data_IF_448100615705
#
_entry.id   IF_448100615705
#
_cell.length_a   1.000
_cell.length_b   1.000
_cell.length_c   1.000
_cell.angle_alpha   90.00
_cell.angle_beta   90.00
_cell.angle_gamma   90.00
#
_symmetry.space_group_name_H-M   'P 1'
#
loop_
_entity.id
_entity.type
_entity.pdbx_description
1 polymer ?
#
# COMPACT_ATOMS: atom_id res chain seq x y z
N UNK A 1 11.30 3.98 -13.93
CA UNK A 1 10.51 3.05 -13.65
C UNK A 1 10.01 3.82 -11.49
N UNK A 2 8.88 2.95 -10.96
CA UNK A 2 8.84 3.76 -10.16
C UNK A 2 8.47 2.32 -8.90
N UNK A 3 9.05 2.47 -7.65
CA UNK A 3 9.02 1.67 -6.54
C UNK A 3 8.18 2.49 -5.58
N UNK A 4 7.15 1.42 -5.22
CA UNK A 4 6.16 1.57 -3.98
C UNK A 4 6.44 0.60 -2.75
N UNK A 5 6.38 1.13 -1.78
CA UNK A 5 6.57 -0.14 -0.21
C UNK A 5 5.71 0.06 0.88
N UNK A 6 5.24 -1.38 1.09
CA UNK A 6 4.43 -1.08 2.72
C UNK A 6 5.48 -0.98 3.65
N UNK A 7 4.87 -0.19 5.27
CA UNK A 7 5.59 -0.26 6.27
C UNK A 7 4.97 -0.78 7.34
N UNK A 8 3.97 -1.39 7.62
CA UNK A 8 3.28 -1.53 8.39
C UNK A 8 4.41 -2.41 9.43
N UNK A 9 4.55 -3.34 9.85
CA UNK A 9 5.69 -3.89 11.11
C UNK A 9 6.90 -2.27 11.16
N UNK A 10 7.47 -2.05 10.16
CA UNK A 10 8.16 -0.81 10.65
C UNK A 10 7.46 0.40 11.15
N UNK A 11 6.81 0.88 11.07
CA UNK A 11 5.63 2.04 11.33
C UNK A 11 5.41 1.75 12.93
N UNK A 12 4.78 0.23 13.08
CA UNK A 12 4.54 -0.23 14.49
C UNK A 12 5.57 -0.08 15.20
N UNK A 13 7.07 -0.51 14.81
CA UNK A 13 7.85 -0.60 15.44
C UNK A 13 8.79 0.28 16.01
N UNK A 14 8.20 1.64 15.36
CA UNK A 14 8.87 3.11 15.91
C UNK A 14 7.60 3.39 16.91
N UNK A 15 6.88 3.30 16.84
CA UNK A 15 6.16 3.39 17.79
C UNK A 15 5.52 2.57 19.14
N UNK A 16 6.09 1.72 19.08
CA UNK A 16 6.89 0.55 20.33
C UNK A 16 7.76 1.41 20.83
N UNK A 17 9.07 1.52 19.71
CA UNK A 17 9.79 2.47 20.58
C UNK A 17 10.38 3.99 20.88
N UNK A 18 9.02 4.63 20.45
CA UNK A 18 9.11 5.66 20.93
C UNK A 18 8.37 5.38 22.45
N UNK A 19 7.57 4.95 22.68
CA UNK A 19 6.39 4.03 24.07
C UNK A 19 7.28 3.67 24.74
N UNK A 20 8.48 3.00 24.33
CA UNK A 20 9.25 2.48 25.66
C UNK A 20 10.62 3.42 26.11
N UNK A 21 10.78 4.94 24.84
CA UNK A 21 11.80 5.93 25.40
C UNK A 21 11.27 7.04 26.09
N UNK A 22 10.10 7.56 26.23
CA UNK A 22 9.66 8.48 26.37
C UNK A 22 8.51 8.91 26.16
N UNK A 23 6.58 8.20 27.14
CA UNK A 23 5.23 8.12 26.50
C UNK A 23 4.98 10.21 25.89
N UNK A 24 5.41 10.80 26.73
CA UNK A 24 4.98 12.36 26.58
C UNK A 24 5.82 12.79 25.59
N UNK A 25 6.33 12.22 24.89
CA UNK A 25 7.13 12.85 23.82
C UNK A 25 6.98 11.56 22.53
N UNK A 26 6.14 11.45 22.12
CA UNK A 26 5.28 10.60 21.03
C UNK A 26 5.24 11.53 20.11
N UNK A 27 6.10 11.15 18.80
CA UNK A 27 6.10 11.28 17.40
C UNK A 27 4.44 10.72 16.73
N UNK A 28 3.82 12.00 16.14
CA UNK A 28 2.36 11.13 15.61
C UNK A 28 2.91 10.23 14.32
N UNK A 29 1.74 9.49 14.33
CA UNK A 29 1.55 8.00 13.44
C UNK A 29 2.50 8.49 12.13
N UNK A 30 1.91 9.60 11.50
CA UNK A 30 2.49 10.42 10.29
C UNK A 30 3.50 10.52 10.30
N UNK A 31 3.98 11.05 11.06
CA UNK A 31 5.75 11.45 11.44
C UNK A 31 6.58 10.33 11.67
N UNK A 32 6.01 9.21 12.27
CA UNK A 32 6.56 8.21 12.20
C UNK A 32 6.43 7.52 10.92
N UNK A 33 5.61 7.81 9.99
CA UNK A 33 5.17 7.23 8.70
C UNK A 33 6.15 8.06 7.31
N UNK A 34 6.86 9.16 7.80
CA UNK A 34 7.92 10.11 7.24
C UNK A 34 9.04 9.36 7.73
N UNK A 35 9.19 8.89 9.16
CA UNK A 35 10.73 8.14 9.30
C UNK A 35 10.70 6.78 8.00
N UNK A 36 9.87 6.14 8.05
CA UNK A 36 9.52 4.51 7.48
C UNK A 36 10.13 4.84 5.70
N UNK A 37 9.33 5.64 5.09
CA UNK A 37 9.37 6.38 3.83
C UNK A 37 11.32 6.16 3.92
N UNK A 38 11.94 7.05 4.57
CA UNK A 38 13.13 7.38 4.50
C UNK A 38 14.26 6.52 4.87
N UNK A 39 13.66 5.47 6.40
CA UNK A 39 14.58 4.26 6.08
C UNK A 39 14.07 3.45 5.31
N UNK A 40 13.14 2.86 4.47
CA UNK A 40 12.98 1.61 3.55
C UNK A 40 13.59 2.16 2.16
N UNK A 41 13.14 3.31 1.99
CA UNK A 41 13.79 4.09 0.48
C UNK A 41 15.61 4.18 0.65
N UNK A 42 16.09 4.31 2.25
CA UNK A 42 17.07 4.29 1.59
C UNK A 42 17.65 2.66 2.31
N UNK A 43 17.22 1.86 2.46
CA UNK A 43 17.50 0.46 2.11
C UNK A 43 17.46 -0.68 0.64
N UNK A 44 16.53 0.02 0.32
CA UNK A 44 16.08 -0.54 -1.19
C UNK A 44 16.87 0.50 -2.02
N UNK A 45 17.32 2.11 -1.93
CA UNK A 45 18.60 2.36 -2.46
C UNK A 45 19.76 1.97 -2.68
N UNK A 46 20.11 1.38 -1.37
CA UNK A 46 21.64 0.39 -1.38
C UNK A 46 21.66 -0.66 -1.91
N UNK A 47 20.61 -1.45 -2.17
CA UNK A 47 20.81 -2.85 -3.09
C UNK A 47 20.52 -2.24 -4.28
N UNK A 48 19.59 -1.28 -4.72
CA UNK A 48 19.74 -0.71 -6.19
C UNK A 48 21.23 -0.17 -6.70
N UNK A 49 22.09 0.92 -5.83
CA UNK A 49 23.00 1.08 -6.10
C UNK A 49 24.27 -0.02 -6.31
N UNK A 50 24.02 -1.28 -5.48
CA UNK A 50 24.47 -2.70 -5.69
C UNK A 50 24.56 -3.13 -7.58
N UNK A 51 23.23 -3.24 -7.76
CA UNK A 51 22.70 -3.69 -9.10
C UNK A 51 22.95 -2.87 -10.12
N UNK A 52 22.51 -2.03 -9.90
CA UNK A 52 22.68 -1.22 -11.39
C UNK A 52 23.90 0.03 -11.70
N UNK A 53 23.77 0.22 -13.02
CA UNK A 53 24.69 0.78 -13.65
C UNK A 53 24.93 2.11 -13.20
N UNK A 54 26.36 2.94 -12.42
CA UNK A 54 26.50 3.93 -12.03
C UNK A 54 26.06 4.91 -12.65
N UNK A 55 25.86 5.38 -13.69
CA UNK A 55 25.05 6.64 -14.50
C UNK A 55 23.73 6.41 -14.23
N UNK A 56 22.74 5.49 -13.86
CA UNK A 56 21.50 4.93 -13.65
C UNK A 56 21.23 6.07 -12.28
N UNK A 57 20.40 6.69 -12.21
CA UNK A 57 20.24 7.64 -10.74
C UNK A 57 18.73 7.24 -10.29
N UNK A 58 18.78 6.79 -9.06
CA UNK A 58 17.69 6.69 -8.41
C UNK A 58 18.03 7.65 -6.82
N UNK A 59 16.39 7.58 -6.26
CA UNK A 59 16.12 8.69 -5.49
C UNK A 59 14.71 8.81 -4.74
N UNK A 60 14.79 8.19 -3.36
CA UNK A 60 13.43 8.01 -2.58
C UNK A 60 12.72 9.47 -2.50
N UNK A 61 11.64 9.76 -2.82
CA UNK A 61 10.73 11.01 -2.22
C UNK A 61 9.89 10.68 -1.16
N UNK A 62 9.70 11.90 0.04
CA UNK A 62 8.95 11.51 0.89
C UNK A 62 7.69 12.17 0.17
N UNK A 63 6.89 11.25 0.56
CA UNK A 63 5.70 11.94 -0.37
C UNK A 63 4.51 12.24 0.56
N UNK A 64 3.95 13.41 0.47
CA UNK A 64 2.75 13.48 0.71
C UNK A 64 0.93 13.52 0.34
N UNK A 65 0.40 12.30 0.86
CA UNK A 65 -0.80 12.35 0.27
C UNK A 65 -2.27 13.01 1.05
N UNK A 66 -2.84 13.94 -0.02
CA UNK A 66 -4.02 14.27 0.55
C UNK A 66 -4.93 13.49 0.63
N UNK A 67 -5.98 13.45 2.06
CA UNK A 67 -6.86 12.55 2.22
C UNK A 67 -7.93 13.30 2.82
N UNK A 68 -9.69 12.65 2.68
CA UNK A 68 -10.28 13.59 3.30
C UNK A 68 -10.74 13.31 4.65
N UNK A 69 -10.91 14.97 5.36
CA UNK A 69 -11.15 14.72 6.98
C UNK A 69 -12.32 14.16 7.40
N UNK A 70 -13.25 13.97 6.46
CA UNK A 70 -14.52 13.19 7.12
C UNK A 70 -14.66 11.87 6.55
N UNK A 71 -13.43 11.22 5.93
CA UNK A 71 -13.81 10.10 5.40
C UNK A 71 -14.30 8.90 6.68
N UNK A 72 -15.00 7.97 6.20
CA UNK A 72 -15.63 7.17 7.36
C UNK A 72 -15.01 6.33 7.95
N UNK A 73 -13.32 6.52 7.76
CA UNK A 73 -12.42 5.35 8.10
C UNK A 73 -12.32 6.22 9.42
N UNK A 74 -11.75 7.06 10.02
CA UNK A 74 -11.86 7.83 11.04
C UNK A 74 -12.60 7.47 12.46
N UNK A 75 -14.20 6.99 11.55
CA UNK A 75 -14.93 6.59 12.60
C UNK A 75 -15.16 5.02 12.87
N UNK A 76 -14.59 4.27 12.26
CA UNK A 76 -14.32 3.05 11.85
C UNK A 76 -12.84 2.51 11.16
N UNK A 77 -11.89 2.08 12.38
CA UNK A 77 -10.80 1.99 11.85
C UNK A 77 -10.38 0.87 11.63
N UNK A 78 -9.72 0.31 10.59
CA UNK A 78 -9.79 -1.18 10.04
C UNK A 78 -8.33 -1.49 10.02
N UNK A 79 -7.34 -0.38 9.88
CA UNK A 79 -5.79 -0.99 9.19
C UNK A 79 -5.05 -1.65 10.87
N UNK A 80 -4.66 -2.65 10.45
CA UNK A 80 -3.23 -3.44 11.37
C UNK A 80 -2.39 -2.63 11.43
N UNK A 81 -1.61 -2.27 12.27
CA UNK A 81 -0.15 -1.87 12.63
C UNK A 81 0.69 -2.55 13.39
N UNK A 82 1.41 -2.47 14.08
CA UNK A 82 2.39 -3.14 15.23
C UNK A 82 2.31 -4.56 14.99
N UNK A 83 2.88 -4.51 16.47
CA UNK A 83 2.70 -5.97 17.15
C UNK A 83 1.09 -6.98 17.43
N UNK A 84 1.57 -8.07 17.95
CA UNK A 84 0.21 -8.99 18.31
C UNK A 84 0.66 -8.86 19.98
N UNK A 85 -0.64 -8.60 20.70
CA UNK A 85 -1.02 -8.20 21.97
C UNK A 85 -1.83 -9.51 22.59
N UNK A 86 -1.94 -9.60 23.85
CA UNK A 86 -3.15 -10.66 24.84
C UNK A 86 -4.11 -9.44 24.71
N UNK A 87 -5.29 -10.02 24.71
CA UNK A 87 -6.72 -9.48 25.20
C UNK A 87 -6.48 -8.46 26.71
N UNK A 88 -5.97 -8.64 27.73
CA UNK A 88 -5.58 -7.89 28.69
C UNK A 88 -5.00 -7.06 28.35
N UNK A 89 -3.63 -6.84 27.77
CA UNK A 89 -2.45 -5.81 26.95
C UNK A 89 -3.42 -5.15 26.27
N UNK A 90 -4.71 -5.44 25.22
CA UNK A 90 -5.34 -4.60 24.16
C UNK A 90 -6.53 -3.65 25.27
N UNK A 91 -6.93 -4.15 25.73
CA UNK A 91 -8.00 -3.85 26.97
C UNK A 91 -7.21 -2.32 27.50
N UNK A 92 -6.09 -2.90 28.58
CA UNK A 92 -5.49 -1.63 29.36
C UNK A 92 -4.84 -0.68 28.17
N UNK A 93 -4.25 -0.87 26.87
CA UNK A 93 -3.93 0.13 26.16
C UNK A 93 -4.66 0.61 25.69
N UNK A 94 -5.94 0.16 25.17
CA UNK A 94 -7.44 0.93 24.93
C UNK A 94 -7.46 1.88 26.18
N UNK A 95 -7.50 1.66 27.40
CA UNK A 95 -8.21 2.73 28.25
C UNK A 95 -7.07 3.62 28.64
N UNK A 96 -5.31 3.34 28.92
CA UNK A 96 -4.89 3.85 29.22
C UNK A 96 -4.28 5.20 27.82
N UNK A 97 -4.44 5.11 26.27
CA UNK A 97 -4.35 5.43 25.37
C UNK A 97 -5.33 5.62 24.06
N UNK A 98 -5.96 4.94 24.77
CA UNK A 98 -7.70 5.37 23.28
C UNK A 98 -7.67 4.54 22.09
N UNK A 99 -6.47 3.52 22.05
CA UNK A 99 -6.10 2.91 20.85
C UNK A 99 -7.22 1.84 20.66
N UNK A 100 -7.72 2.01 19.14
CA UNK A 100 -8.29 1.02 19.00
C UNK A 100 -7.50 -0.09 18.46
N UNK A 101 -8.34 -1.41 18.52
CA UNK A 101 -7.94 -3.37 18.31
C UNK A 101 -9.28 -3.83 17.97
N UNK A 102 -8.49 -4.57 16.65
CA UNK A 102 -9.46 -5.87 16.52
C UNK A 102 -8.55 -6.91 16.34
N UNK A 103 -9.64 -8.23 16.08
CA UNK A 103 -8.99 -9.43 16.03
C UNK A 103 -8.41 -9.77 14.26
N UNK A 104 -7.20 -10.05 14.08
CA UNK A 104 -6.02 -10.27 13.16
C UNK A 104 -6.35 -12.08 13.41
N UNK A 105 -7.40 -12.99 13.07
CA UNK A 105 -7.05 -14.68 13.46
C UNK A 105 -7.72 -14.45 14.95
N UNK A 106 -6.69 -15.54 15.47
CA UNK A 106 -6.61 -15.30 17.14
C UNK A 106 -6.02 -14.32 17.92
N UNK A 107 -5.48 -13.38 17.12
CA UNK A 107 -4.61 -12.11 17.71
C UNK A 107 -5.18 -10.62 17.72
N UNK A 108 -4.48 -9.97 19.20
CA UNK A 108 -5.33 -8.72 19.29
C UNK A 108 -4.33 -7.85 18.82
N UNK A 109 -4.52 -6.81 17.38
CA UNK A 109 -3.70 -6.10 16.76
C UNK A 109 -4.33 -4.48 17.04
N UNK A 110 -3.77 -3.26 17.14
CA UNK A 110 -4.00 -2.30 16.99
C UNK A 110 -4.45 -1.59 15.48
N UNK A 111 -5.50 -0.89 15.47
CA UNK A 111 -6.27 -0.54 14.14
C UNK A 111 -5.97 0.70 14.72
N UNK A 112 -5.72 1.29 12.93
CA UNK A 112 -6.12 3.04 12.61
C UNK A 112 -6.88 3.11 11.47
N UNK A 113 -7.18 4.46 11.53
CA UNK A 113 -7.84 4.85 10.13
C UNK A 113 -6.97 4.91 8.83
N UNK A 114 -7.83 4.25 7.75
CA UNK A 114 -7.41 3.75 6.47
C UNK A 114 -7.83 4.85 5.83
N UNK A 115 -7.85 6.07 5.77
CA UNK A 115 -8.79 6.67 4.65
C UNK A 115 -8.53 6.74 2.95
N UNK A 116 -9.28 6.74 2.47
CA UNK A 116 -8.87 7.25 0.39
C UNK A 116 -8.26 7.90 0.38
N UNK A 117 -6.85 7.60 -0.69
CA UNK A 117 -5.95 8.63 -1.23
C UNK A 117 -7.05 9.42 -2.15
N UNK A 118 -6.74 10.96 -2.15
CA UNK A 118 -7.20 11.58 -3.13
C UNK A 118 -6.15 12.36 -3.68
N UNK A 119 -5.13 12.65 -3.46
CA UNK A 119 -3.97 13.43 -4.18
C UNK A 119 -2.60 12.86 -3.97
N UNK A 120 -1.39 12.73 -4.04
CA UNK A 120 -0.36 12.55 -3.80
C UNK A 120 0.32 14.28 -4.58
N UNK A 121 0.96 14.81 -3.52
CA UNK A 121 1.28 16.20 -3.56
C UNK A 121 2.65 16.04 -4.76
N UNK A 122 3.91 15.18 -4.62
CA UNK A 122 5.34 15.37 -5.56
C UNK A 122 5.21 14.68 -6.97
N UNK A 123 4.00 14.39 -7.41
CA UNK A 123 3.78 13.93 -8.72
C UNK A 123 4.39 14.50 -9.64
N UNK A 124 4.49 15.65 -9.44
CA UNK A 124 5.56 16.98 -10.28
C UNK A 124 6.84 16.48 -10.40
N UNK A 125 7.41 16.34 -8.98
CA UNK A 125 8.82 16.10 -9.09
C UNK A 125 9.27 15.15 -9.29
N UNK A 126 8.24 14.12 -8.91
CA UNK A 126 8.32 12.12 -9.36
C UNK A 126 8.36 12.60 -11.07
N UNK A 127 7.20 13.40 -11.76
CA UNK A 127 7.34 12.91 -13.10
C UNK A 127 8.77 13.90 -14.11
N UNK A 128 9.32 14.59 -13.48
CA UNK A 128 10.50 15.07 -13.88
C UNK A 128 11.63 14.21 -13.48
N UNK A 129 11.91 13.43 -12.68
CA UNK A 129 12.83 12.25 -12.74
C UNK A 129 12.67 11.08 -12.73
N UNK A 130 11.36 10.78 -13.43
CA UNK A 130 11.64 9.71 -14.29
C UNK A 130 11.58 10.01 -15.69
N UNK A 131 11.26 11.27 -15.79
CA UNK A 131 11.81 11.57 -17.37
C UNK A 131 12.97 11.74 -17.77
N UNK A 132 13.59 11.54 -16.52
CA UNK A 132 15.45 11.95 -16.64
C UNK A 132 16.18 10.50 -16.34
N UNK A 133 15.11 9.31 -16.60
CA UNK A 133 15.91 8.02 -16.09
C UNK A 133 15.76 7.35 -14.79
N UNK A 134 15.44 8.44 -14.14
CA UNK A 134 15.72 7.83 -12.33
C UNK A 134 15.22 6.98 -11.99
N UNK A 135 15.32 6.03 -11.39
CA UNK A 135 14.38 4.91 -10.55
C UNK A 135 14.23 5.79 -9.12
N UNK A 136 12.46 6.24 -9.09
CA UNK A 136 12.17 7.09 -7.88
C UNK A 136 11.58 5.77 -7.28
N UNK A 137 11.79 6.09 -5.86
CA UNK A 137 10.78 5.48 -4.75
C UNK A 137 9.92 6.37 -4.01
N UNK A 138 8.74 5.94 -3.82
CA UNK A 138 7.87 7.32 -3.55
C UNK A 138 6.90 6.40 -2.69
N UNK A 139 6.05 7.08 -2.07
CA UNK A 139 4.55 6.62 -1.40
C UNK A 139 4.75 5.50 -0.51
N UNK A 140 5.81 5.27 -0.17
CA UNK A 140 6.19 4.77 1.04
C UNK A 140 5.14 4.08 2.40
N UNK A 141 4.77 2.88 2.27
CA UNK A 141 3.74 3.05 3.49
C UNK A 141 2.19 3.08 2.91
N UNK A 142 2.34 4.33 1.48
CA UNK A 142 1.12 4.61 1.41
C UNK A 142 0.86 5.92 1.36
N UNK A 143 1.95 6.40 1.79
CA UNK A 143 2.22 7.79 2.03
C UNK A 143 2.17 8.52 3.33
N UNK A 144 2.61 9.77 3.20
CA UNK A 144 2.17 10.67 4.39
C UNK A 144 1.07 11.15 4.48
N UNK A 145 0.01 10.81 5.10
CA UNK A 145 -1.82 11.27 5.52
C UNK A 145 -1.90 12.81 5.77
N UNK A 146 -2.31 13.72 4.90
CA UNK A 146 -2.59 15.30 4.94
C UNK A 146 -3.44 15.41 4.58
N UNK A 147 -4.05 16.47 5.41
CA UNK A 147 -5.47 17.17 5.39
C UNK A 147 -5.32 18.85 5.08
N UNK A 148 -5.96 19.60 4.06
CA UNK A 148 -6.07 20.76 4.55
C UNK A 148 -7.10 21.60 5.44
N UNK A 149 -6.23 22.01 6.61
CA UNK A 149 -7.47 23.05 7.24
C UNK A 149 -8.24 23.89 6.84
N UNK A 150 -8.82 24.97 8.09
CA UNK A 150 -9.42 26.10 7.15
C UNK A 150 -8.26 27.12 7.05
N UNK A 151 -8.76 27.90 5.39
CA UNK A 151 -7.00 28.60 5.04
C UNK A 151 -5.86 28.10 4.64
N UNK A 152 -6.04 26.92 3.44
CA UNK A 152 -5.56 25.86 2.93
C UNK A 152 -4.00 25.82 4.19
N UNK A 153 -4.42 25.89 5.17
CA UNK A 153 -3.20 24.88 6.25
C UNK A 153 -2.92 23.22 5.79
N UNK A 154 -1.65 23.35 5.45
CA UNK A 154 -1.64 21.97 5.14
C UNK A 154 -0.84 20.83 6.40
N UNK A 155 -1.94 20.11 6.97
CA UNK A 155 -1.18 19.27 8.23
C UNK A 155 -1.28 18.17 7.82
N UNK A 156 -1.04 17.55 8.65
CA UNK A 156 -0.36 15.54 8.68
C UNK A 156 -1.45 15.29 9.80
N UNK A 157 -1.67 14.09 9.43
CA UNK A 157 -3.43 13.49 10.24
C UNK A 157 -2.76 11.96 10.43
N UNK A 158 -3.52 11.71 11.89
CA UNK A 158 -2.57 10.19 12.79
C UNK A 158 -3.77 9.30 11.63
N UNK A 159 -3.41 8.78 10.30
CA UNK A 159 -3.71 7.24 9.66
C UNK A 159 -2.90 6.71 8.89
N UNK A 160 -3.01 5.30 8.40
CA UNK A 160 -2.22 4.51 7.60
C UNK A 160 -2.96 4.87 6.10
N UNK A 161 -2.63 5.29 5.17
CA UNK A 161 -3.37 4.79 3.69
C UNK A 161 -2.95 3.56 3.41
N UNK A 162 -3.84 2.68 2.71
CA UNK A 162 -3.91 1.43 1.91
C UNK A 162 -2.53 1.71 0.77
N UNK A 163 -1.38 1.23 1.40
CA UNK A 163 -0.59 0.93 0.28
C UNK A 163 -0.70 1.20 -1.46
N UNK A 164 -1.72 -0.27 -1.68
CA UNK A 164 -2.15 -0.78 -3.65
C UNK A 164 -2.84 0.71 -3.87
N UNK A 165 -3.79 1.08 -3.09
CA UNK A 165 -4.73 2.18 -3.30
C UNK A 165 -3.80 3.70 -3.55
N UNK A 166 -3.11 3.72 -2.77
CA UNK A 166 -2.06 5.06 -3.09
C UNK A 166 -1.43 4.67 -3.97
N UNK A 167 -0.59 3.42 -4.45
CA UNK A 167 0.00 3.49 -5.51
C UNK A 167 -0.55 3.53 -6.58
N UNK A 168 -1.71 2.53 -6.77
CA UNK A 168 -2.91 3.06 -7.80
C UNK A 168 -2.80 4.34 -8.29
N UNK A 169 -3.18 5.52 -7.17
CA UNK A 169 -3.30 6.37 -7.54
C UNK A 169 -2.36 7.34 -8.01
N UNK A 170 -1.03 6.78 -7.43
CA UNK A 170 0.06 7.37 -8.41
C UNK A 170 0.66 7.12 -9.77
N UNK A 171 0.28 5.48 -9.81
CA UNK A 171 0.05 4.57 -10.90
C UNK A 171 -0.86 5.53 -12.37
N UNK A 172 -1.67 6.00 -11.84
CA UNK A 172 -3.29 6.99 -12.98
C UNK A 172 -2.16 8.01 -13.15
N UNK A 173 -2.05 8.92 -12.01
CA UNK A 173 -1.33 10.21 -11.84
C UNK A 173 0.00 10.37 -12.92
N UNK A 174 0.77 9.26 -12.78
CA UNK A 174 2.15 9.02 -13.33
C UNK A 174 1.58 8.56 -14.88
N UNK A 175 0.56 8.41 -15.28
CA UNK A 175 -0.13 7.59 -16.87
C UNK A 175 1.11 6.23 -16.85
N UNK A 176 1.25 5.72 -16.15
CA UNK A 176 1.82 4.76 -15.75
C UNK A 176 1.52 3.30 -16.91
N UNK A 177 2.57 2.74 -17.60
CA UNK A 177 2.00 1.62 -18.60
C UNK A 177 1.65 0.40 -18.10
N UNK A 178 1.86 0.04 -16.90
CA UNK A 178 1.21 -1.41 -16.31
C UNK A 178 1.65 -1.30 -14.49
N UNK A 179 0.88 -1.49 -13.95
CA UNK A 179 0.45 -1.06 -12.71
C UNK A 179 0.87 -2.77 -11.48
N UNK A 180 1.90 -3.20 -11.15
CA UNK A 180 2.07 -4.45 -10.29
C UNK A 180 2.51 -3.92 -9.06
N UNK A 181 1.55 -5.27 -8.01
CA UNK A 181 1.65 -5.50 -7.11
C UNK A 181 2.36 -6.99 -7.12
N UNK A 182 3.47 -6.57 -6.46
CA UNK A 182 4.25 -7.96 -5.49
C UNK A 182 3.70 -8.58 -4.44
N UNK A 183 3.52 -9.54 -4.28
CA UNK A 183 2.86 -10.17 -2.80
C UNK A 183 3.81 -11.65 -2.54
N UNK A 184 3.17 -12.11 -1.38
CA UNK A 184 4.12 -13.75 -1.25
C UNK A 184 2.73 -14.79 -2.13
N UNK A 185 1.79 -14.44 -2.17
CA UNK A 185 0.80 -15.35 -3.50
C UNK A 185 1.62 -15.52 -4.38
N UNK A 186 1.42 -16.63 -5.39
CA UNK A 186 1.98 -16.59 -6.79
C UNK A 186 0.75 -15.71 -7.87
N UNK A 187 -0.37 -15.81 -7.36
CA UNK A 187 -1.81 -15.22 -8.16
C UNK A 187 -2.46 -14.94 -7.03
N UNK A 188 -4.10 -14.06 -7.71
CA UNK A 188 -5.07 -14.28 -7.02
C UNK A 188 -5.63 -15.82 -7.19
N UNK A 189 -6.41 -15.91 -5.92
CA UNK A 189 -7.66 -17.61 -6.12
C UNK A 189 -8.81 -17.19 -5.92
N UNK A 190 -9.50 -18.02 -6.69
CA UNK A 190 -10.70 -17.94 -6.11
C UNK A 190 -10.62 -18.98 -4.95
N UNK A 191 -11.62 -19.19 -3.80
CA UNK A 191 -11.74 -20.13 -2.44
C UNK A 191 -10.12 -20.43 -2.25
N UNK A 192 -9.55 -19.30 -2.20
CA UNK A 192 -8.61 -19.42 -1.64
C UNK A 192 -8.30 -20.07 0.00
N UNK A 193 -7.24 -21.00 0.45
CA UNK A 193 -7.02 -22.16 1.12
C UNK A 193 -7.81 -23.57 1.21
N UNK A 194 -9.00 -23.52 0.55
CA UNK A 194 -9.77 -24.76 -0.07
C UNK A 194 -9.27 -25.46 -1.08
N UNK A 195 -9.75 -26.80 -1.37
CA UNK A 195 -9.36 -28.03 -1.79
C UNK A 195 -10.09 -27.38 -3.55
N UNK A 196 -10.73 -26.43 -3.81
CA UNK A 196 -11.39 -25.76 -4.26
C UNK A 196 -11.02 -24.93 -5.31
N UNK A 197 -9.55 -24.33 -4.67
CA UNK A 197 -8.98 -23.24 -4.94
C UNK A 197 -8.25 -23.28 -6.46
N UNK A 198 -8.64 -21.99 -7.08
CA UNK A 198 -8.29 -21.75 -8.52
C UNK A 198 -7.72 -20.33 -8.66
N UNK A 199 -6.29 -20.22 -9.27
CA UNK A 199 -5.89 -19.08 -9.68
C UNK A 199 -6.97 -18.86 -10.86
N UNK A 200 -6.77 -17.06 -10.82
CA UNK A 200 -7.18 -16.16 -11.56
C UNK A 200 -5.75 -15.95 -12.63
N UNK A 201 -6.04 -16.51 -13.86
CA UNK A 201 -4.59 -16.33 -14.52
C UNK A 201 -4.88 -14.50 -15.74
N UNK A 202 -5.35 -14.50 -16.10
CA UNK A 202 -6.27 -13.54 -16.36
C UNK A 202 -8.00 -12.90 -16.37
N UNK A 203 -8.09 -11.97 -15.95
CA UNK A 203 -9.65 -11.78 -15.55
C UNK A 203 -9.99 -10.50 -15.99
N UNK A 204 -11.32 -9.80 -16.33
CA UNK A 204 -11.94 -8.75 -16.52
C UNK A 204 -12.34 -8.03 -15.10
N UNK A 205 -11.82 -6.27 -15.16
CA UNK A 205 -12.32 -5.94 -13.80
C UNK A 205 -13.98 -6.45 -12.97
N UNK A 206 -15.16 -6.63 -14.41
CA UNK A 206 -16.60 -6.45 -13.77
C UNK A 206 -16.21 -8.13 -13.12
N UNK A 207 -15.80 -9.27 -14.03
CA UNK A 207 -15.63 -10.25 -13.33
C UNK A 207 -14.92 -10.89 -11.99
N UNK A 208 -14.12 -10.30 -12.09
CA UNK A 208 -13.34 -9.86 -10.73
C UNK A 208 -14.04 -9.39 -9.66
N UNK A 209 -14.86 -8.31 -10.02
CA UNK A 209 -16.03 -8.09 -9.09
C UNK A 209 -16.93 -9.07 -8.69
N UNK A 210 -17.08 -9.97 -9.16
CA UNK A 210 -18.06 -10.88 -8.45
C UNK A 210 -17.69 -11.68 -7.71
N UNK A 211 -16.42 -11.89 -7.01
CA UNK A 211 -15.83 -12.84 -5.99
C UNK A 211 -16.00 -12.10 -4.56
N UNK A 212 -15.42 -12.00 -4.01
CA UNK A 212 -15.42 -11.81 -2.53
C UNK A 212 -13.87 -11.94 -2.14
N UNK A 213 -13.03 -11.16 -1.91
CA UNK A 213 -11.75 -11.35 -1.45
C UNK A 213 -11.30 -10.65 0.31
N UNK A 214 -10.45 -11.09 0.77
CA UNK A 214 -10.35 -10.80 2.25
C UNK A 214 -9.63 -9.49 2.20
N UNK A 215 -10.79 -8.23 3.27
CA UNK A 215 -10.05 -7.11 3.12
C UNK A 215 -9.07 -6.34 3.31
N UNK A 216 -8.26 -6.72 4.63
CA UNK A 216 -7.22 -7.05 5.00
C UNK A 216 -6.04 -7.26 4.01
N UNK A 217 -5.95 -7.91 2.75
CA UNK A 217 -5.02 -8.58 2.12
C UNK A 217 -5.06 -7.92 0.85
N UNK A 218 -5.77 -9.26 0.05
CA UNK A 218 -6.05 -9.28 -1.29
C UNK A 218 -7.51 -8.51 -1.82
N UNK A 219 -8.44 -8.03 -0.42
CA UNK A 219 -9.57 -7.20 -1.28
C UNK A 219 -8.91 -5.95 -2.17
N UNK A 220 -8.02 -5.29 -1.00
CA UNK A 220 -7.83 -3.90 -1.43
C UNK A 220 -6.49 -3.97 -3.06
N UNK A 221 -5.73 -5.00 -2.86
CA UNK A 221 -5.27 -5.06 -4.42
C UNK A 221 -5.93 -5.74 -5.58
N UNK A 222 -7.18 -6.02 -5.48
CA UNK A 222 -7.72 -6.64 -6.59
C UNK A 222 -8.54 -5.31 -6.74
N UNK A 223 -9.22 -5.00 -5.58
CA UNK A 223 -10.15 -3.44 -6.14
C UNK A 223 -9.38 -2.44 -6.67
N UNK A 224 -7.40 -2.11 -6.32
CA UNK A 224 -6.75 -0.99 -6.64
C UNK A 224 -6.43 -1.89 -8.41
N UNK A 225 -6.22 -2.73 -8.68
CA UNK A 225 -6.18 -3.34 -10.35
C UNK A 225 -7.27 -3.18 -10.97
N UNK A 226 -8.65 -3.50 -10.54
CA UNK A 226 -9.74 -3.45 -11.59
C UNK A 226 -9.87 -1.87 -11.41
N UNK A 227 -9.74 -0.68 -10.74
CA UNK A 227 -9.73 0.45 -10.52
C UNK A 227 -8.87 0.67 -11.93
N UNK A 228 -7.59 0.60 -11.66
CA UNK A 228 -6.63 1.18 -12.92
C UNK A 228 -6.89 1.01 -13.83
N UNK A 229 -7.16 -0.78 -14.26
CA UNK A 229 -7.72 -0.87 -15.66
C UNK A 229 -8.98 -0.88 -16.12
N UNK A 230 -9.83 -0.11 -15.22
CA UNK A 230 -11.47 0.66 -15.84
C UNK A 230 -11.02 1.98 -16.31
N UNK A 231 -10.20 2.64 -15.83
CA UNK A 231 -10.00 4.03 -15.48
C UNK A 231 -8.65 3.99 -16.55
N UNK A 232 -7.85 3.35 -16.98
CA UNK A 232 -6.62 3.60 -17.62
C UNK A 232 -7.01 2.91 -19.05
N UNK A 233 -7.41 1.66 -19.58
CA UNK A 233 -7.46 0.44 -20.22
C UNK A 233 -6.40 -0.20 -20.23
N UNK A 234 -5.20 0.11 -19.51
CA UNK A 234 -4.12 -0.63 -18.96
C UNK A 234 -4.23 -1.84 -18.32
N UNK A 235 -2.90 -2.31 -18.45
CA UNK A 235 -3.36 -3.78 -17.69
C UNK A 235 -2.50 -3.63 -16.16
N UNK A 236 -3.24 -4.12 -15.41
CA UNK A 236 -3.00 -4.50 -13.90
C UNK A 236 -2.15 -6.03 -13.57
N UNK A 237 -0.96 -6.04 -12.29
CA UNK A 237 -0.88 -7.44 -12.53
C UNK A 237 -0.72 -7.64 -10.99
N UNK A 238 -1.01 -8.68 -10.33
CA UNK A 238 -0.97 -9.20 -8.86
C UNK A 238 -0.50 -10.58 -8.72
N UNK A 239 0.78 -11.07 -7.99
CA UNK A 239 1.62 -11.80 -7.97
C UNK A 239 2.84 -12.01 -7.45
N UNK A 240 3.67 -13.12 -7.62
CA UNK A 240 4.92 -13.34 -6.41
C UNK A 240 6.11 -12.15 -6.92
N UNK A 241 6.51 -11.98 -6.00
CA UNK A 241 7.72 -10.75 -6.34
C UNK A 241 8.90 -11.79 -6.86
N UNK A 242 9.35 -12.92 -7.18
CA UNK A 242 10.06 -14.03 -7.59
C UNK A 242 9.75 -13.60 -9.49
N UNK A 243 8.32 -13.65 -9.47
CA UNK A 243 7.74 -13.79 -10.68
C UNK A 243 7.45 -12.22 -11.63
N UNK A 244 8.25 -11.42 -11.04
CA UNK A 244 7.98 -9.63 -11.63
C UNK A 244 8.13 -10.01 -13.18
N UNK A 245 9.33 -10.11 -13.62
CA UNK A 245 9.34 -10.30 -15.02
C UNK A 245 8.22 -10.65 -16.10
N UNK A 246 7.96 -12.55 -15.88
CA UNK A 246 6.89 -12.59 -16.25
C UNK A 246 5.71 -12.35 -15.88
N UNK A 247 5.13 -11.41 -14.42
CA UNK A 247 4.00 -10.75 -14.50
C UNK A 247 3.92 -9.28 -15.45
N UNK A 248 5.29 -8.93 -15.87
CA UNK A 248 4.99 -7.87 -16.92
C UNK A 248 4.51 -8.25 -18.31
N UNK A 249 5.48 -9.66 -18.49
CA UNK A 249 4.76 -10.11 -20.16
C UNK A 249 3.51 -11.05 -19.98
N UNK A 250 2.85 -10.19 -18.69
CA UNK A 250 1.46 -11.04 -18.43
C UNK A 250 1.90 -12.93 -19.17
N UNK A 251 2.23 -13.66 -17.92
CA UNK A 251 2.91 -14.90 -18.28
C UNK A 251 2.94 -15.21 -17.11
N UNK A 252 3.32 -14.47 -16.12
CA UNK A 252 3.19 -15.14 -14.62
C UNK A 252 1.87 -14.47 -13.81
N UNK A 253 1.31 -14.59 -12.68
CA UNK A 253 0.24 -14.10 -11.54
C UNK A 253 -1.33 -13.78 -12.13
N UNK A 254 -1.77 -13.33 -11.67
CA UNK A 254 -3.32 -12.48 -11.82
C UNK A 254 -2.95 -11.01 -12.81
N UNK A 255 -3.36 -11.25 -13.88
CA UNK A 255 -3.32 -9.99 -15.23
C UNK A 255 -4.71 -9.58 -15.12
N UNK A 256 -5.22 -8.42 -14.62
CA UNK A 256 -6.42 -7.69 -14.64
C UNK A 256 -6.44 -6.78 -16.05
N UNK A 257 -7.24 -6.65 -16.45
CA UNK A 257 -7.25 -5.97 -17.71
C UNK A 257 -9.04 -6.13 -18.65
N UNK A 258 -9.31 -4.76 -19.01
CA UNK A 258 -10.84 -4.64 -20.10
C UNK A 258 -10.76 -5.10 -21.18
N UNK A 259 -9.71 -6.01 -21.47
CA UNK A 259 -9.34 -6.45 -22.88
C UNK A 259 -9.87 -7.91 -22.46
N UNK A 260 -10.17 -8.53 -21.33
CA UNK A 260 -10.69 -10.07 -20.78
C UNK A 260 -11.98 -9.73 -21.06
N UNK A 261 -12.56 -10.99 -21.98
CA UNK A 261 -13.91 -10.26 -22.09
C UNK A 261 -14.66 -11.27 -20.73
N UNK A 262 -13.86 -12.11 -19.57
CA UNK A 262 -14.79 -12.48 -18.41
C UNK A 262 -13.16 -13.35 -17.13
N UNK A 263 -13.32 -14.65 -17.21
CA UNK A 263 -12.44 -15.11 -16.60
C UNK A 263 -11.71 -16.32 -17.08
N UNK A 264 -9.95 -15.99 -17.47
CA UNK A 264 -9.31 -17.29 -17.60
C UNK A 264 -8.69 -17.57 -16.83
N UNK A 265 -8.59 -18.99 -16.11
CA UNK A 265 -8.30 -19.83 -15.58
C UNK A 265 -6.88 -19.85 -15.21
N UNK A 266 -5.75 -19.96 -14.58
CA UNK A 266 -4.33 -20.75 -14.39
C UNK A 266 -4.80 -22.06 -14.60
N UNK A 267 -3.37 -22.82 -15.59
CA UNK A 267 -3.49 -24.52 -15.56
C UNK A 267 -3.43 -24.89 -14.02
#
# INVERSE_FOLDING_TARGET
MIITHGNGPQVGLLALQGTAYNPDELYPLDVLGAQTEGMIGYMIEQELGNILPFEVPFATILTMVEVDRDDPAFKDPTKFIGPVYSAADAEKLKADKGWAFKLDGDKWRRVVASPLPKRVFEVRPIKWLLERGTVVIAAGGGGIPTVYEPGRQLRGIEAVIDKDLCSELLARQLEADVFIMATDADAVFADWGKPTARAFRRASPAAMRGYSFPAGSMGPKVEAACHFADVTGKCAAIGALKDLPDMLLGQAGTTITTAAAGIEWGA
#
